data_IF_421231373261
#
_entry.id   IF_421231373261
#
_cell.length_a   1.000
_cell.length_b   1.000
_cell.length_c   1.000
_cell.angle_alpha   90.00
_cell.angle_beta   90.00
_cell.angle_gamma   90.00
#
_symmetry.space_group_name_H-M   'P 1'
#
loop_
_entity.id
_entity.type
_entity.pdbx_description
1 polymer ?
#
# COMPACT_ATOMS: atom_id res chain seq x y z
N UNK A 1 6.16 16.94 -13.34
CA UNK A 1 5.76 16.55 -12.26
C UNK A 1 6.68 15.04 -11.99
N UNK A 2 8.08 15.37 -11.40
CA UNK A 2 8.38 14.25 -10.69
C UNK A 2 7.97 12.86 -10.67
N UNK A 3 7.89 11.68 -10.47
CA UNK A 3 7.13 10.92 -10.00
C UNK A 3 8.08 10.93 -8.61
N UNK A 4 7.34 10.63 -7.05
CA UNK A 4 8.19 10.79 -5.75
C UNK A 4 9.35 9.48 -6.10
N UNK A 5 10.28 9.53 -6.13
CA UNK A 5 11.35 8.73 -6.45
C UNK A 5 11.33 7.01 -5.07
N UNK A 6 10.11 7.62 -4.11
CA UNK A 6 9.97 6.59 -3.19
C UNK A 6 8.73 5.84 -3.14
N UNK A 7 8.31 5.90 -4.32
CA UNK A 7 7.93 4.76 -5.59
C UNK A 7 8.82 3.01 -5.75
N UNK A 8 9.72 4.20 -5.88
CA UNK A 8 10.77 3.13 -6.57
C UNK A 8 11.47 2.24 -5.39
N UNK A 9 12.03 2.79 -4.23
CA UNK A 9 12.18 2.57 -3.28
C UNK A 9 11.52 1.15 -2.80
N UNK A 10 10.68 1.22 -2.78
CA UNK A 10 8.96 -0.02 -2.07
C UNK A 10 9.85 -1.06 -2.89
N UNK A 11 9.74 -0.95 -4.21
CA UNK A 11 10.27 -2.23 -4.74
C UNK A 11 11.24 -2.84 -4.58
N UNK A 12 12.20 -1.63 -4.52
CA UNK A 12 13.48 -2.33 -4.11
C UNK A 12 14.27 -2.76 -2.78
N UNK A 13 13.38 -2.14 -1.87
CA UNK A 13 13.19 -3.00 -0.64
C UNK A 13 12.92 -3.95 -0.43
N UNK A 14 11.97 -4.39 -1.16
CA UNK A 14 11.22 -6.08 -1.27
C UNK A 14 11.68 -6.69 -1.78
N UNK A 15 13.01 -6.38 -3.46
CA UNK A 15 13.85 -7.15 -3.89
C UNK A 15 14.87 -7.69 -2.83
N UNK A 16 15.47 -6.35 -2.31
CA UNK A 16 16.56 -6.90 -1.29
C UNK A 16 16.00 -7.85 -0.56
N UNK A 17 14.94 -7.97 -0.03
CA UNK A 17 14.59 -8.56 1.45
C UNK A 17 14.43 -10.14 1.08
N UNK A 18 13.81 -10.66 -0.54
CA UNK A 18 13.56 -11.93 -1.27
C UNK A 18 14.39 -12.18 -1.97
N UNK A 19 15.45 -13.05 -1.87
CA UNK A 19 16.36 -13.62 -3.12
C UNK A 19 15.73 -14.43 -4.42
N UNK A 20 14.25 -14.45 -4.28
CA UNK A 20 13.56 -15.15 -5.03
C UNK A 20 12.05 -14.86 -4.94
N UNK A 21 11.61 -14.33 -5.49
CA UNK A 21 10.12 -13.90 -6.18
C UNK A 21 9.07 -14.99 -7.03
N UNK A 22 8.12 -15.68 -6.82
CA UNK A 22 7.71 -16.50 -6.57
C UNK A 22 6.44 -16.16 -7.82
N UNK A 23 6.11 -15.08 -7.14
CA UNK A 23 4.81 -14.49 -7.96
C UNK A 23 4.58 -12.78 -7.49
N UNK A 24 4.32 -11.66 -8.89
CA UNK A 24 4.29 -10.75 -8.54
C UNK A 24 2.95 -10.45 -9.14
N UNK A 25 2.21 -9.31 -8.40
CA UNK A 25 0.57 -8.87 -8.39
C UNK A 25 0.63 -6.92 -8.20
N UNK A 26 0.22 -6.46 -8.63
CA UNK A 26 -0.19 -5.14 -8.64
C UNK A 26 -1.40 -4.97 -7.68
N UNK A 27 -1.77 -5.97 -7.65
CA UNK A 27 -3.31 -5.82 -6.77
C UNK A 27 -3.16 -6.78 -5.29
N UNK A 28 -3.35 -5.91 -4.32
CA UNK A 28 -3.15 -6.21 -2.94
C UNK A 28 -3.91 -7.33 -2.49
N UNK A 29 -5.34 -7.61 -3.15
CA UNK A 29 -5.97 -8.62 -2.39
C UNK A 29 -5.95 -9.98 -2.58
N UNK A 30 -5.08 -9.99 -4.13
CA UNK A 30 -4.67 -11.04 -4.99
C UNK A 30 -3.88 -11.83 -4.25
N UNK A 31 -2.42 -10.48 -4.16
CA UNK A 31 -1.68 -11.46 -3.11
C UNK A 31 -1.79 -12.15 -1.98
N UNK A 32 -2.63 -11.47 -0.97
CA UNK A 32 -3.42 -11.63 0.19
C UNK A 32 -4.26 -12.98 -0.17
N UNK A 33 -5.16 -13.16 -0.83
CA UNK A 33 -5.74 -14.23 -1.42
C UNK A 33 -4.82 -15.75 -1.69
N UNK A 34 -3.98 -15.14 -2.70
CA UNK A 34 -2.55 -16.72 -2.68
C UNK A 34 -1.90 -16.87 -1.60
N UNK A 35 -1.64 -15.93 -0.78
CA UNK A 35 -1.02 -16.11 0.46
C UNK A 35 -2.08 -17.24 1.26
N UNK A 36 -3.02 -16.70 1.73
CA UNK A 36 -4.27 -17.25 2.15
C UNK A 36 -4.22 -18.61 1.47
N UNK A 37 -4.16 -19.31 0.55
CA UNK A 37 -4.50 -20.53 -0.71
C UNK A 37 -3.21 -20.88 -0.17
N UNK A 38 -1.92 -20.44 0.26
CA UNK A 38 -0.80 -21.14 0.88
C UNK A 38 0.44 -21.24 -0.17
N UNK A 39 0.34 -20.27 -1.17
CA UNK A 39 1.42 -19.82 -2.04
C UNK A 39 2.64 -18.90 -1.49
N UNK A 40 3.11 -18.90 -0.29
CA UNK A 40 4.04 -18.36 0.80
C UNK A 40 3.48 -16.96 1.80
N UNK A 41 4.45 -16.16 1.32
CA UNK A 41 4.16 -14.97 2.31
C UNK A 41 4.27 -13.76 1.51
N UNK A 42 3.58 -12.48 1.68
CA UNK A 42 4.05 -11.23 1.52
C UNK A 42 4.25 -9.57 2.36
N UNK A 43 4.00 -9.01 1.75
CA UNK A 43 4.26 -7.89 2.39
C UNK A 43 2.84 -6.92 2.46
N UNK A 44 2.43 -6.21 3.16
CA UNK A 44 1.28 -5.36 3.15
C UNK A 44 1.48 -4.56 4.02
N UNK A 45 1.11 -2.97 3.45
CA UNK A 45 0.52 -1.83 4.46
C UNK A 45 0.01 -2.62 5.49
N UNK A 46 -0.03 -1.71 7.06
CA UNK A 46 -1.17 -2.26 7.79
C UNK A 46 -2.68 -1.51 7.14
N UNK A 47 -2.85 -0.61 6.87
CA UNK A 47 -4.17 0.03 6.16
C UNK A 47 -5.26 -1.11 5.63
N UNK A 48 -4.17 -1.94 4.81
CA UNK A 48 -5.40 -2.94 3.85
C UNK A 48 -5.57 -4.76 4.74
N UNK A 49 -4.95 -4.70 6.29
CA UNK A 49 -5.29 -5.56 6.78
C UNK A 49 -6.57 -6.37 6.76
N UNK A 50 -7.10 -7.23 6.58
CA UNK A 50 -8.49 -7.97 6.52
C UNK A 50 -8.56 -7.98 8.22
N UNK A 51 -10.13 -7.06 8.54
CA UNK A 51 -10.38 -7.20 10.06
C UNK A 51 -11.49 -8.42 10.10
N UNK A 52 -11.64 -8.91 10.08
CA UNK A 52 -13.00 -10.04 9.82
C UNK A 52 -12.93 -11.23 9.41
N UNK A 53 -12.67 -12.69 9.67
CA UNK A 53 -12.64 -13.72 9.79
C UNK A 53 -12.86 -14.98 9.14
N UNK A 54 -11.79 -15.71 8.36
CA UNK A 54 -11.77 -17.16 8.73
C UNK A 54 -9.75 -17.23 8.67
N UNK A 55 -9.29 -16.85 9.60
CA UNK A 55 -8.15 -17.22 9.81
C UNK A 55 -7.04 -17.77 8.78
N UNK A 56 -6.60 -16.77 7.98
CA UNK A 56 -5.40 -16.54 6.87
C UNK A 56 -5.35 -15.48 5.81
N UNK A 57 -4.36 -14.84 5.65
CA UNK A 57 -3.14 -14.94 6.49
C UNK A 57 -3.06 -14.14 7.75
N UNK A 58 -2.25 -15.06 8.85
CA UNK A 58 -1.54 -14.47 9.56
C UNK A 58 -0.81 -13.04 9.33
N UNK A 59 -1.34 -11.64 9.96
CA UNK A 59 -0.25 -10.18 9.95
C UNK A 59 0.65 -10.07 11.28
N UNK A 60 2.03 -10.28 10.96
CA UNK A 60 3.10 -10.17 11.77
C UNK A 60 4.07 -8.86 11.49
N UNK A 61 3.84 -7.88 12.60
CA UNK A 61 4.43 -6.23 12.04
C UNK A 61 6.09 -6.40 12.27
N UNK A 62 6.66 -5.62 10.69
CA UNK A 62 7.94 -5.92 10.31
C UNK A 62 8.38 -5.53 11.65
N UNK A 63 9.65 -5.35 12.02
CA UNK A 63 10.55 -5.01 13.33
C UNK A 63 10.82 -3.99 12.35
N UNK A 64 11.07 -3.24 11.80
CA UNK A 64 11.50 -1.65 10.58
C UNK A 64 9.68 -1.45 10.43
N UNK A 65 9.87 -0.17 11.08
CA UNK A 65 8.23 0.25 10.88
C UNK A 65 8.08 1.27 9.70
N UNK A 66 8.33 0.92 8.41
CA UNK A 66 8.69 1.52 6.86
C UNK A 66 7.05 2.15 7.04
N UNK A 67 6.97 3.72 6.74
CA UNK A 67 5.86 4.53 6.41
C UNK A 67 5.75 4.86 5.05
N UNK A 68 4.85 4.87 4.61
CA UNK A 68 4.30 5.55 3.09
C UNK A 68 3.34 7.12 3.73
N UNK A 69 3.86 7.71 2.85
CA UNK A 69 3.03 8.83 2.73
C UNK A 69 1.99 9.03 1.96
N UNK A 70 0.43 9.00 1.70
CA UNK A 70 -0.38 8.91 0.76
C UNK A 70 -0.70 10.59 0.90
N UNK A 71 -0.73 10.67 -0.51
CA UNK A 71 -0.41 12.30 -0.67
C UNK A 71 -2.18 12.51 -1.69
N UNK A 72 -2.97 13.73 -1.59
CA UNK A 72 -3.57 14.11 -2.49
C UNK A 72 -2.99 15.26 -3.83
N UNK A 73 -2.81 14.66 -5.08
CA UNK A 73 -1.90 15.32 -5.89
C UNK A 73 -3.04 15.59 -6.78
N UNK A 74 -2.88 17.14 -7.70
CA UNK A 74 -3.89 17.80 -8.58
C UNK A 74 -2.62 18.59 -9.09
N UNK A 75 -3.50 19.11 -10.18
CA UNK A 75 -2.57 19.96 -11.18
C UNK A 75 -2.69 21.52 -10.04
N UNK A 76 -1.88 22.35 -10.64
CA UNK A 76 -1.91 23.71 -9.60
C UNK A 76 -2.41 24.07 -10.43
N UNK A 77 -2.41 24.69 -11.64
CA UNK A 77 -3.13 25.58 -12.85
C UNK A 77 -4.75 24.82 -13.24
N UNK A 78 -5.05 23.67 -12.39
CA UNK A 78 -5.98 23.33 -13.08
C UNK A 78 -7.36 23.83 -12.22
N UNK A 79 -8.95 24.11 -12.36
CA UNK A 79 -9.40 23.87 -11.58
C UNK A 79 -9.76 23.01 -10.78
N UNK A 80 -9.75 22.93 -9.50
CA UNK A 80 -10.37 21.69 -8.30
C UNK A 80 -11.40 21.95 -8.40
N UNK A 81 -12.55 20.86 -7.52
CA UNK A 81 -13.86 20.91 -7.53
C UNK A 81 -14.38 21.12 -6.44
N UNK A 82 -15.37 21.87 -6.23
CA UNK A 82 -15.86 21.99 -4.41
C UNK A 82 -16.06 21.00 -3.59
N UNK A 83 -16.27 19.70 -4.55
CA UNK A 83 -16.58 18.29 -4.02
C UNK A 83 -15.11 17.74 -3.38
N UNK A 84 -13.55 18.24 -4.54
CA UNK A 84 -12.39 17.57 -4.01
C UNK A 84 -12.34 18.37 -3.15
N UNK A 85 -11.82 19.97 -2.85
CA UNK A 85 -11.81 20.78 -1.82
C UNK A 85 -12.33 20.01 -0.33
N UNK A 86 -13.78 20.04 -0.50
CA UNK A 86 -14.51 19.42 0.77
C UNK A 86 -14.03 18.01 1.04
N UNK A 87 -13.59 17.24 0.29
CA UNK A 87 -13.14 15.88 0.51
C UNK A 87 -11.76 16.15 1.43
N UNK A 88 -10.85 17.00 0.75
CA UNK A 88 -9.70 17.26 1.79
C UNK A 88 -10.29 17.51 2.69
N UNK A 89 -10.70 18.87 3.12
CA UNK A 89 -11.06 19.48 4.09
C UNK A 89 -11.38 18.40 4.82
N UNK A 90 -11.94 17.77 4.50
CA UNK A 90 -12.82 16.77 5.88
C UNK A 90 -12.23 15.79 6.57
N UNK A 91 -10.96 14.72 5.37
CA UNK A 91 -9.59 14.43 5.91
C UNK A 91 -8.56 14.91 6.59
N UNK A 92 -8.46 16.16 6.53
CA UNK A 92 -7.61 17.17 7.62
C UNK A 92 -8.05 17.31 9.03
N UNK A 93 -9.28 17.09 9.16
CA UNK A 93 -9.82 17.36 10.49
C UNK A 93 -10.12 16.26 11.31
N UNK A 94 -9.58 14.51 10.57
CA UNK A 94 -9.48 13.35 11.44
C UNK A 94 -8.09 13.40 12.35
#
# INVERSE_FOLDING_TARGET
MRLPENIQLIAYFVKIMFSQIDFETSNIETAQSLVASGLGVTIVPKMVMRQNANVNPLYIPLQSYPTRTVVFAYLKDRYLSLAARAFMDAYDRE
#
